data_IF_179665013670
#
_entry.id   IF_179665013670
#
_cell.length_a   1.000
_cell.length_b   1.000
_cell.length_c   1.000
_cell.angle_alpha   90.00
_cell.angle_beta   90.00
_cell.angle_gamma   90.00
#
_symmetry.space_group_name_H-M   'P 1'
#
loop_
_entity.id
_entity.type
_entity.pdbx_description
1 polymer ?
#
# COMPACT_ATOMS: atom_id res chain seq x y z
N UNK A 1 -13.05 4.66 -17.95
CA UNK A 1 -11.73 3.60 -17.76
C UNK A 1 -10.62 4.10 -17.73
N UNK A 2 -9.88 5.03 -18.50
CA UNK A 2 -8.66 5.02 -18.46
C UNK A 2 -8.71 5.53 -16.69
N UNK A 3 -9.10 6.37 -15.53
CA UNK A 3 -8.73 6.42 -14.70
C UNK A 3 -9.02 5.26 -13.62
N UNK A 4 -9.26 4.13 -13.78
CA UNK A 4 -9.14 3.24 -13.09
C UNK A 4 -8.28 1.97 -13.22
N UNK A 5 -7.73 2.12 -14.78
CA UNK A 5 -6.48 1.97 -14.87
C UNK A 5 -5.42 2.46 -14.21
N UNK A 6 -5.49 3.82 -14.12
CA UNK A 6 -4.10 4.57 -13.22
C UNK A 6 -4.54 4.17 -11.24
N UNK A 7 -5.61 4.51 -11.18
CA UNK A 7 -6.01 3.95 -9.99
C UNK A 7 -5.64 2.31 -9.65
N UNK A 8 -5.77 1.52 -10.24
CA UNK A 8 -5.46 0.32 -10.36
C UNK A 8 -3.28 0.14 -10.23
N UNK A 9 -2.80 0.58 -10.94
CA UNK A 9 -1.40 0.86 -11.13
C UNK A 9 -1.26 1.48 -9.90
N UNK A 10 -1.94 2.70 -8.89
CA UNK A 10 -1.42 3.21 -7.88
C UNK A 10 -1.02 2.19 -6.75
N UNK A 11 -2.69 1.75 -6.52
CA UNK A 11 -2.81 0.85 -5.24
C UNK A 11 -1.68 -0.41 -5.54
N UNK A 12 -1.27 -0.93 -6.56
CA UNK A 12 -0.61 -1.70 -6.98
C UNK A 12 1.03 -1.57 -6.54
N UNK A 13 1.41 -0.18 -6.51
CA UNK A 13 2.47 0.20 -6.37
C UNK A 13 2.86 0.21 -4.82
N UNK A 14 2.31 0.54 -3.91
CA UNK A 14 1.87 0.52 -2.76
C UNK A 14 2.06 -0.70 -1.95
N UNK A 15 1.67 -1.98 -2.31
CA UNK A 15 1.84 -3.34 -1.48
C UNK A 15 3.00 -3.40 -1.38
N UNK A 16 3.81 -4.07 -0.43
CA UNK A 16 4.60 -4.96 -0.17
C UNK A 16 5.74 -3.94 0.44
N UNK A 17 5.36 -2.67 0.89
CA UNK A 17 6.35 -1.62 1.17
C UNK A 17 8.18 -2.25 2.09
N UNK A 18 8.74 -1.98 2.00
CA UNK A 18 10.17 -2.39 2.47
C UNK A 18 11.20 -1.14 2.85
N UNK A 19 12.64 -1.43 3.25
CA UNK A 19 13.40 -1.16 4.15
C UNK A 19 13.86 0.02 2.79
N UNK A 20 13.55 -0.29 1.30
CA UNK A 20 13.67 0.80 -0.01
C UNK A 20 12.75 1.97 0.35
N UNK A 21 11.17 1.77 0.95
CA UNK A 21 10.75 2.80 0.74
C UNK A 21 11.09 3.67 1.71
N UNK A 22 11.12 5.04 1.68
CA UNK A 22 10.73 6.38 2.36
C UNK A 22 9.44 6.26 3.42
N UNK A 23 8.69 6.07 3.15
CA UNK A 23 7.21 6.03 4.07
C UNK A 23 7.68 5.13 5.03
N UNK A 24 8.46 4.11 4.81
CA UNK A 24 8.71 3.15 5.66
C UNK A 24 9.36 3.61 6.72
N UNK A 25 10.28 4.18 6.60
CA UNK A 25 11.18 5.17 7.49
C UNK A 25 11.11 6.04 8.20
N UNK A 26 9.76 6.98 8.02
CA UNK A 26 9.22 8.19 8.01
C UNK A 26 8.13 7.70 9.29
N UNK A 27 7.44 6.81 9.28
CA UNK A 27 6.46 6.13 10.17
C UNK A 27 7.29 5.00 11.68
N UNK A 28 8.09 4.43 10.60
CA UNK A 28 8.85 3.39 12.06
C UNK A 28 9.94 4.22 12.68
N UNK A 29 9.93 5.77 11.71
CA UNK A 29 11.03 6.79 12.98
C UNK A 29 10.10 7.33 13.82
N UNK A 30 8.64 8.12 13.23
CA UNK A 30 7.74 8.50 14.07
C UNK A 30 7.27 7.79 15.49
N UNK A 31 7.22 6.73 15.20
CA UNK A 31 6.91 5.67 16.46
C UNK A 31 7.63 4.98 17.18
N UNK A 32 9.07 5.15 16.62
CA UNK A 32 9.99 4.51 17.57
C UNK A 32 9.93 3.28 17.39
N UNK A 33 9.46 2.64 16.58
CA UNK A 33 9.85 1.62 15.64
C UNK A 33 11.12 1.00 15.90
N UNK A 34 11.20 -1.05 16.42
CA UNK A 34 12.35 -1.49 15.21
C UNK A 34 11.92 -2.03 14.05
N UNK A 35 13.29 -2.41 13.06
CA UNK A 35 12.98 -2.49 11.87
C UNK A 35 11.86 -3.67 11.64
N UNK A 36 12.35 -4.63 12.74
CA UNK A 36 11.61 -6.08 12.46
C UNK A 36 9.81 -5.45 12.76
N UNK A 37 9.86 -4.53 13.69
CA UNK A 37 8.49 -4.02 13.96
C UNK A 37 7.83 -3.57 13.13
N UNK A 38 8.41 -2.57 11.94
CA UNK A 38 8.17 -1.59 11.20
C UNK A 38 7.66 -2.75 10.07
N UNK A 39 8.36 -3.66 9.75
CA UNK A 39 8.12 -4.64 8.92
C UNK A 39 6.59 -5.33 9.25
N UNK A 40 6.53 -5.90 10.25
CA UNK A 40 5.54 -6.47 10.53
C UNK A 40 3.86 -5.46 10.69
N UNK A 41 4.16 -4.13 10.83
CA UNK A 41 3.17 -3.49 10.82
C UNK A 41 3.02 -2.62 9.68
N UNK A 42 3.98 -2.00 9.43
CA UNK A 42 3.86 -1.34 8.00
C UNK A 42 3.61 -1.73 6.61
N UNK A 43 4.80 -3.08 6.81
CA UNK A 43 4.22 -3.66 5.06
C UNK A 43 3.13 -4.59 5.03
N UNK A 44 2.74 -4.49 5.98
CA UNK A 44 1.15 -5.51 6.40
C UNK A 44 0.21 -4.57 6.11
N UNK A 45 0.38 -3.53 6.63
CA UNK A 45 -0.90 -2.31 6.60
C UNK A 45 -0.87 -1.82 5.42
N UNK A 46 0.84 -1.45 4.25
CA UNK A 46 0.86 -0.90 2.93
C UNK A 46 -0.03 -2.01 1.90
N UNK A 47 0.51 -3.11 2.39
CA UNK A 47 -0.77 -4.50 1.48
C UNK A 47 -2.12 -4.41 1.95
N UNK A 48 -2.79 -4.46 2.75
CA UNK A 48 -3.64 -4.64 2.85
C UNK A 48 -4.26 -3.28 2.38
N UNK A 49 -3.26 -2.35 2.50
CA UNK A 49 -3.59 -1.10 1.90
C UNK A 49 -4.23 -1.12 0.02
N UNK A 50 -2.60 -1.57 -0.47
CA UNK A 50 -2.71 -1.99 -1.56
C UNK A 50 -3.81 -2.64 -2.65
N UNK A 51 -4.49 -4.17 -1.19
CA UNK A 51 -4.90 -4.40 -2.04
C UNK A 51 -6.65 -4.43 -2.09
N UNK A 52 -6.85 -3.92 -0.51
CA UNK A 52 -8.20 -3.16 -0.51
C UNK A 52 -8.09 -2.16 -2.01
N UNK A 53 -7.45 -1.44 -1.73
CA UNK A 53 -7.99 -0.05 -3.05
C UNK A 53 -7.57 -0.98 -4.24
N UNK A 54 -6.97 -2.00 -4.70
CA UNK A 54 -7.02 -2.47 -6.14
C UNK A 54 -8.35 -3.24 -6.54
N UNK A 55 -8.75 -4.25 -5.17
CA UNK A 55 -10.60 -4.80 -4.98
C UNK A 55 -11.46 -3.70 -5.49
N UNK A 56 -11.26 -2.62 -4.89
CA UNK A 56 -12.40 -1.84 -4.85
C UNK A 56 -12.34 -1.23 -6.13
N UNK A 57 -11.31 -0.96 -6.39
CA UNK A 57 -10.99 -0.20 -7.96
C UNK A 57 -11.94 -1.41 -8.83
N UNK A 58 -11.18 -2.62 -8.55
CA UNK A 58 -11.77 -3.99 -9.62
C UNK A 58 -13.11 -3.89 -9.93
N UNK A 59 -13.74 -3.82 -8.56
CA UNK A 59 -15.20 -4.37 -8.53
C UNK A 59 -15.34 -2.79 -9.01
N UNK A 60 -15.26 -1.84 -9.26
CA UNK A 60 -16.16 -0.59 -10.16
C UNK A 60 -15.55 -0.53 -11.75
N UNK A 61 -14.85 -1.50 -12.05
CA UNK A 61 -14.47 -1.56 -13.24
C UNK A 61 -15.74 -2.65 -14.18
N UNK A 62 -16.09 -3.54 -13.14
CA UNK A 62 -17.38 -4.20 -13.66
C UNK A 62 -18.84 -3.22 -13.49
N UNK A 63 -18.94 -2.46 -12.67
CA UNK A 63 -20.08 -1.51 -12.48
C UNK A 63 -20.25 -0.22 -12.90
N UNK A 64 -18.89 0.12 -13.97
CA UNK A 64 -19.00 1.25 -15.18
C UNK A 64 -18.19 0.99 -16.24
#
# INVERSE_FOLDING_TARGET
QLVLVTLATCFGSLGLSHVNDAGFWVVTRYLGLSVPDGLKTWTVLTTIMGVTGFLITWLLWFAL
#
